data_IF_746776083946
#
_entry.id   IF_746776083946
#
_cell.length_a   1.000
_cell.length_b   1.000
_cell.length_c   1.000
_cell.angle_alpha   90.00
_cell.angle_beta   90.00
_cell.angle_gamma   90.00
#
_symmetry.space_group_name_H-M   'P 1'
#
loop_
_entity.id
_entity.type
_entity.pdbx_description
1 polymer ?
#
# COMPACT_ATOMS: atom_id res chain seq x y z
N UNK A 1 15.05 -6.23 -34.60
CA UNK A 1 14.84 -7.80 -34.04
C UNK A 1 15.77 -7.54 -32.32
N UNK A 2 15.09 -8.13 -31.82
CA UNK A 2 15.53 -8.52 -30.12
C UNK A 2 14.08 -8.82 -29.74
N UNK A 3 14.52 -10.26 -28.90
CA UNK A 3 13.57 -10.86 -28.47
C UNK A 3 13.60 -10.68 -26.77
N UNK A 4 12.90 -10.05 -26.10
CA UNK A 4 12.41 -10.71 -24.82
C UNK A 4 10.94 -10.63 -24.84
N UNK A 5 10.64 -12.18 -25.17
CA UNK A 5 8.92 -12.77 -25.19
C UNK A 5 8.77 -12.96 -23.48
N UNK A 6 8.77 -11.52 -22.80
CA UNK A 6 8.00 -12.00 -21.49
C UNK A 6 6.24 -12.88 -21.66
N UNK A 7 6.00 -13.89 -21.32
CA UNK A 7 5.08 -14.31 -21.41
C UNK A 7 3.87 -13.23 -20.54
N UNK A 8 2.86 -12.87 -20.64
CA UNK A 8 2.52 -12.23 -19.44
C UNK A 8 1.86 -13.10 -18.72
N UNK A 9 2.38 -12.10 -17.36
CA UNK A 9 2.50 -13.39 -16.22
C UNK A 9 0.59 -13.43 -15.64
N UNK A 10 0.05 -14.58 -15.88
CA UNK A 10 -1.23 -15.11 -15.54
C UNK A 10 -0.98 -15.64 -14.31
N UNK A 11 -1.97 -15.19 -13.70
CA UNK A 11 -2.63 -15.42 -12.11
C UNK A 11 -2.81 -16.93 -12.24
N UNK A 12 -1.70 -18.00 -11.52
CA UNK A 12 -2.57 -19.58 -11.80
C UNK A 12 -4.07 -20.07 -11.22
N UNK A 13 -4.68 -21.28 -11.41
CA UNK A 13 -5.99 -21.24 -10.83
C UNK A 13 -6.19 -21.44 -9.57
N UNK A 14 -4.91 -21.72 -8.87
CA UNK A 14 -4.43 -22.16 -7.56
C UNK A 14 -4.57 -20.62 -6.81
N UNK A 15 -4.04 -19.69 -7.40
CA UNK A 15 -3.63 -18.18 -7.14
C UNK A 15 -4.97 -17.65 -7.29
N UNK A 16 -5.63 -17.75 -8.06
CA UNK A 16 -7.04 -17.08 -8.15
C UNK A 16 -7.81 -17.58 -7.03
N UNK A 17 -7.89 -19.13 -7.12
CA UNK A 17 -8.62 -19.90 -5.64
C UNK A 17 -8.42 -19.14 -4.38
N UNK A 18 -6.97 -19.33 -4.03
CA UNK A 18 -6.58 -18.82 -2.78
C UNK A 18 -6.97 -17.26 -2.44
N UNK A 19 -6.59 -16.45 -3.79
CA UNK A 19 -7.31 -14.96 -3.49
C UNK A 19 -8.54 -14.78 -3.04
N UNK A 20 -9.45 -16.16 -3.84
CA UNK A 20 -10.64 -16.09 -3.24
C UNK A 20 -11.15 -16.17 -2.06
N UNK A 21 -10.06 -17.86 -1.94
CA UNK A 21 -10.60 -17.94 -0.04
C UNK A 21 -10.28 -16.97 0.87
N UNK A 22 -8.86 -16.81 0.82
CA UNK A 22 -7.78 -15.92 1.94
C UNK A 22 -8.10 -14.09 1.75
N UNK A 23 -8.43 -13.71 0.56
CA UNK A 23 -8.88 -12.25 0.39
C UNK A 23 -7.57 -11.62 -0.06
N UNK A 24 -6.66 -12.27 -0.09
CA UNK A 24 -5.16 -11.68 -0.37
C UNK A 24 -4.38 -12.66 -0.83
N UNK A 25 -3.48 -12.32 -1.74
CA UNK A 25 -2.37 -12.95 -2.37
C UNK A 25 -0.85 -12.56 -1.96
N UNK A 26 0.09 -13.05 -1.82
CA UNK A 26 1.72 -12.91 -1.92
C UNK A 26 2.19 -13.45 -3.24
N UNK A 27 2.75 -12.83 -4.02
CA UNK A 27 3.24 -12.57 -5.49
C UNK A 27 5.27 -12.56 -4.62
N UNK A 28 5.78 -13.60 -4.66
CA UNK A 28 7.29 -12.72 -4.33
C UNK A 28 7.98 -13.24 -5.54
N UNK A 29 8.65 -12.02 -5.24
CA UNK A 29 9.97 -11.88 -6.86
C UNK A 29 8.88 -11.19 -8.36
N UNK A 30 7.76 -10.98 -8.06
CA UNK A 30 7.03 -10.18 -8.94
C UNK A 30 7.53 -9.36 -9.69
N UNK A 31 8.29 -8.47 -9.17
CA UNK A 31 9.34 -7.50 -10.01
C UNK A 31 10.93 -7.87 -9.69
N UNK A 32 11.57 -7.74 -10.75
CA UNK A 32 12.75 -7.57 -11.10
C UNK A 32 13.93 -6.72 -9.86
N UNK A 33 14.67 -7.08 -9.12
CA UNK A 33 15.35 -6.04 -8.48
C UNK A 33 15.71 -5.09 -9.16
N UNK A 34 16.01 -5.17 -10.16
CA UNK A 34 16.22 -3.61 -11.10
C UNK A 34 15.38 -3.02 -10.99
N UNK A 35 14.57 -3.00 -11.36
CA UNK A 35 13.01 -2.41 -11.07
C UNK A 35 12.55 -1.88 -9.66
N UNK A 36 12.88 -2.71 -8.51
CA UNK A 36 12.63 -2.26 -7.40
C UNK A 36 13.61 -1.44 -7.19
N UNK A 37 14.91 -0.72 -7.23
CA UNK A 37 15.60 -0.43 -7.15
C UNK A 37 15.76 0.87 -7.43
N UNK A 38 15.04 1.01 -9.17
CA UNK A 38 14.77 2.42 -9.98
C UNK A 38 13.93 2.82 -8.85
N UNK A 39 12.61 2.65 -8.42
CA UNK A 39 11.41 2.97 -7.74
C UNK A 39 11.89 3.40 -6.40
N UNK A 40 12.83 2.98 -5.55
CA UNK A 40 13.50 3.05 -4.58
C UNK A 40 14.03 4.30 -4.69
N UNK A 41 14.95 4.42 -6.10
CA UNK A 41 16.07 5.77 -6.44
C UNK A 41 14.64 6.89 -6.17
N UNK A 42 14.30 6.71 -6.86
CA UNK A 42 13.00 7.46 -6.84
C UNK A 42 11.84 7.88 -6.24
N UNK A 43 11.39 7.39 -4.84
CA UNK A 43 11.14 7.48 -4.35
C UNK A 43 11.85 8.28 -3.13
N UNK A 44 13.42 8.13 -2.94
CA UNK A 44 14.41 8.88 -2.32
C UNK A 44 14.41 10.34 -2.96
N UNK A 45 14.54 10.46 -4.11
CA UNK A 45 14.15 11.84 -4.94
C UNK A 45 13.34 12.63 -4.32
N UNK A 46 12.05 12.35 -4.16
CA UNK A 46 10.74 12.93 -3.25
C UNK A 46 10.83 12.50 -2.11
N UNK A 47 11.34 11.99 -1.30
CA UNK A 47 11.64 11.96 -0.04
C UNK A 47 12.43 13.89 0.30
N UNK A 48 13.90 13.21 0.31
CA UNK A 48 15.08 13.77 0.18
C UNK A 48 14.24 16.12 -0.31
N UNK A 49 13.49 16.04 -1.05
CA UNK A 49 12.92 17.40 -1.32
C UNK A 49 11.86 17.68 -0.83
N UNK A 50 10.59 16.64 -0.15
CA UNK A 50 9.25 16.89 0.38
C UNK A 50 9.63 17.89 1.45
N UNK A 51 8.57 18.88 1.66
CA UNK A 51 8.79 19.41 2.12
C UNK A 51 7.48 19.71 3.51
N UNK A 52 7.23 20.37 4.61
CA UNK A 52 6.22 19.92 5.12
C UNK A 52 4.85 21.15 4.79
N UNK A 53 3.56 20.84 4.49
CA UNK A 53 2.67 21.67 4.20
C UNK A 53 2.36 21.30 2.55
N UNK A 54 3.47 20.07 1.84
CA UNK A 54 3.23 19.58 0.48
C UNK A 54 2.14 18.70 0.52
N UNK A 55 1.01 19.27 -0.35
CA UNK A 55 -0.03 18.74 -0.34
C UNK A 55 -0.32 17.44 -0.70
N UNK A 56 -1.20 16.17 -0.08
CA UNK A 56 -0.53 14.84 -0.65
C UNK A 56 0.43 14.12 0.16
N UNK A 57 1.48 15.26 1.14
CA UNK A 57 2.63 14.42 2.14
C UNK A 57 2.05 14.48 3.81
N UNK A 58 2.27 13.50 3.80
CA UNK A 58 2.22 13.39 5.91
C UNK A 58 3.46 13.41 6.06
N UNK A 59 3.85 13.89 7.20
CA UNK A 59 4.88 13.92 8.34
C UNK A 59 4.73 13.47 9.25
N UNK A 60 5.68 12.63 10.14
CA UNK A 60 5.63 12.11 11.06
C UNK A 60 5.31 13.14 12.76
N UNK A 61 4.38 12.27 12.95
CA UNK A 61 3.41 13.26 14.07
C UNK A 61 3.98 13.71 15.52
N UNK A 62 5.02 12.63 16.08
CA UNK A 62 5.69 12.23 17.44
C UNK A 62 6.78 13.41 17.30
N UNK A 63 7.38 13.59 16.37
CA UNK A 63 8.75 14.44 16.34
C UNK A 63 9.21 15.25 15.02
N UNK A 64 9.67 16.33 16.02
CA UNK A 64 10.18 17.15 14.47
C UNK A 64 11.42 17.41 14.31
N UNK A 65 12.08 16.43 14.55
CA UNK A 65 13.62 15.87 14.89
C UNK A 65 14.13 15.57 13.53
N UNK A 66 15.23 15.61 12.55
CA UNK A 66 15.63 15.18 11.44
C UNK A 66 15.19 13.95 11.13
N UNK A 67 15.32 13.21 9.90
CA UNK A 67 15.26 12.04 9.88
C UNK A 67 16.67 11.55 9.23
N UNK A 68 16.59 10.41 8.58
CA UNK A 68 18.19 9.78 7.65
C UNK A 68 18.67 10.57 6.78
N UNK A 69 19.80 10.61 5.90
CA UNK A 69 19.90 11.04 4.51
C UNK A 69 18.99 11.07 3.63
N UNK A 70 18.00 9.67 3.31
CA UNK A 70 17.05 9.41 2.18
C UNK A 70 15.59 10.30 2.63
N UNK A 71 15.36 10.21 4.11
CA UNK A 71 14.17 10.99 4.05
C UNK A 71 14.62 12.13 5.57
N UNK A 72 15.18 13.44 5.14
CA UNK A 72 15.41 13.99 5.92
C UNK A 72 14.13 15.03 6.54
N UNK A 73 12.62 15.10 6.08
CA UNK A 73 11.74 15.60 6.49
C UNK A 73 11.11 14.48 7.30
N UNK A 74 11.23 13.03 7.29
CA UNK A 74 10.29 12.33 8.42
C UNK A 74 9.09 12.12 7.29
N UNK A 75 9.39 12.24 6.38
CA UNK A 75 7.93 11.80 5.45
C UNK A 75 7.29 10.64 5.58
N UNK A 76 6.03 10.42 6.23
CA UNK A 76 5.69 9.02 6.48
C UNK A 76 4.31 8.65 5.46
N UNK A 77 3.90 9.59 4.98
CA UNK A 77 2.99 9.33 3.68
C UNK A 77 2.80 9.92 2.80
N UNK A 78 2.88 9.24 1.16
CA UNK A 78 2.65 10.21 0.23
C UNK A 78 1.37 9.56 -0.77
N UNK A 79 0.32 10.91 -0.91
CA UNK A 79 -1.04 10.43 -1.98
C UNK A 79 -0.54 10.49 -3.50
N UNK A 80 -0.68 9.26 -4.09
CA UNK A 80 -0.92 9.13 -5.62
C UNK A 80 0.79 9.49 -5.80
N UNK A 81 1.52 9.05 -5.35
CA UNK A 81 2.81 9.21 -5.59
C UNK A 81 3.30 8.86 -7.31
N UNK A 82 2.07 8.09 -8.08
CA UNK A 82 2.62 8.31 -9.67
C UNK A 82 2.38 9.35 -9.55
N UNK A 83 1.61 10.46 -9.80
CA UNK A 83 1.98 11.78 -10.38
C UNK A 83 2.81 12.64 -9.71
N UNK A 84 3.81 11.98 -8.71
CA UNK A 84 5.06 12.83 -8.14
C UNK A 84 6.67 12.57 -9.03
N UNK A 85 6.72 11.26 -9.65
CA UNK A 85 7.90 10.43 -10.06
C UNK A 85 7.51 9.73 -11.58
N UNK A 86 7.70 10.12 -12.51
CA UNK A 86 7.52 9.30 -14.02
C UNK A 86 7.58 7.48 -13.54
N UNK A 87 8.72 7.40 -12.98
CA UNK A 87 8.90 5.78 -12.81
C UNK A 87 7.64 5.26 -11.82
N UNK A 88 7.01 6.19 -11.09
CA UNK A 88 5.79 5.18 -10.59
C UNK A 88 4.38 5.14 -11.26
N UNK A 89 4.13 6.55 -12.17
CA UNK A 89 3.52 6.24 -13.17
C UNK A 89 3.47 5.26 -14.05
N UNK A 90 4.92 4.89 -14.40
CA UNK A 90 5.32 3.55 -15.14
C UNK A 90 4.55 2.46 -13.98
N UNK A 91 5.29 2.21 -13.09
CA UNK A 91 5.05 1.15 -12.64
C UNK A 91 3.28 0.88 -12.14
N UNK A 92 2.60 2.20 -11.66
CA UNK A 92 1.09 1.93 -11.75
C UNK A 92 -0.25 1.69 -12.70
N UNK A 93 1.00 1.68 -14.13
CA UNK A 93 0.38 1.64 -15.25
C UNK A 93 0.93 -0.13 -16.11
N UNK A 94 1.77 -1.09 -15.13
CA UNK A 94 2.46 -1.70 -15.42
C UNK A 94 1.74 -2.92 -16.15
N UNK A 95 2.23 -3.28 -17.08
CA UNK A 95 0.93 -4.71 -18.34
C UNK A 95 1.01 -5.69 -17.28
N UNK A 96 2.01 -6.01 -16.00
CA UNK A 96 2.30 -6.85 -15.59
C UNK A 96 1.44 -7.04 -14.26
N UNK A 97 1.04 -5.57 -13.61
CA UNK A 97 0.30 -5.43 -12.51
C UNK A 97 -1.33 -5.57 -13.24
N UNK A 98 -1.36 -5.18 -14.40
CA UNK A 98 -2.64 -4.64 -14.80
C UNK A 98 -3.44 -5.94 -14.96
N UNK A 99 -2.37 -6.86 -15.57
CA UNK A 99 -2.82 -8.09 -16.03
C UNK A 99 -3.67 -9.13 -14.76
N UNK A 100 -3.04 -9.06 -13.42
CA UNK A 100 -3.06 -9.48 -12.22
C UNK A 100 -4.64 -9.07 -11.71
N UNK A 101 -5.10 -7.64 -12.13
CA UNK A 101 -6.45 -7.22 -11.55
C UNK A 101 -7.07 -7.65 -13.06
N UNK A 102 -6.95 -7.58 -14.30
CA UNK A 102 -8.09 -8.64 -15.07
C UNK A 102 -7.76 -9.92 -14.82
N UNK A 103 -7.04 -10.44 -14.45
CA UNK A 103 -7.27 -12.51 -14.07
C UNK A 103 -8.05 -12.32 -12.88
N UNK A 104 -8.29 -11.42 -11.67
CA UNK A 104 -8.90 -11.14 -10.65
C UNK A 104 -10.53 -10.71 -10.99
N UNK A 105 -10.68 -9.53 -11.89
CA UNK A 105 -11.60 -8.72 -11.97
C UNK A 105 -12.34 -8.64 -12.95
N UNK A 106 -11.60 -9.35 -14.58
CA UNK A 106 -12.02 -8.81 -15.73
C UNK A 106 -11.45 -7.68 -16.27
N UNK A 107 -11.44 -7.59 -18.23
CA UNK A 107 -10.90 -6.59 -18.41
C UNK A 107 -11.36 -5.13 -18.08
N UNK A 108 -12.00 -4.51 -17.23
CA UNK A 108 -12.53 -3.49 -17.21
C UNK A 108 -12.11 -3.25 -15.97
N UNK A 109 -11.29 -2.27 -16.03
CA UNK A 109 -10.74 -1.86 -14.29
C UNK A 109 -10.51 -0.44 -14.72
N UNK A 110 -10.22 -0.08 -12.99
CA UNK A 110 -9.35 1.63 -13.66
C UNK A 110 -8.85 1.91 -12.00
N UNK A 111 -7.50 2.38 -12.32
CA UNK A 111 -6.64 2.62 -11.19
C UNK A 111 -7.56 4.27 -11.01
N UNK A 112 -7.43 4.64 -9.60
CA UNK A 112 -8.11 5.56 -8.89
C UNK A 112 -7.33 6.29 -7.99
N UNK A 113 -6.51 5.82 -7.31
CA UNK A 113 -5.46 6.17 -6.17
C UNK A 113 -4.10 5.36 -5.71
N UNK A 114 -3.13 5.84 -5.16
CA UNK A 114 -2.17 5.12 -4.66
C UNK A 114 -1.67 5.82 -3.28
N UNK A 115 -1.89 4.71 -2.23
CA UNK A 115 -1.27 5.43 -1.00
C UNK A 115 0.23 4.78 -1.06
N UNK A 116 1.13 5.67 -0.77
CA UNK A 116 2.64 5.05 -0.04
C UNK A 116 3.05 5.51 0.82
N UNK A 117 3.10 4.28 1.90
CA UNK A 117 3.06 4.61 3.45
C UNK A 117 4.54 4.29 3.53
N UNK A 118 5.44 5.29 4.10
CA UNK A 118 6.96 5.23 4.92
C UNK A 118 7.32 4.86 6.20
N UNK A 119 7.62 3.90 6.45
CA UNK A 119 7.91 3.19 7.85
C UNK A 119 9.63 4.09 8.20
N UNK A 120 9.11 5.11 9.25
CA UNK A 120 10.55 5.99 9.67
C UNK A 120 10.91 5.26 10.47
N UNK A 121 12.43 5.18 10.85
CA UNK A 121 12.82 4.15 11.95
C UNK A 121 12.41 4.85 13.27
N UNK A 122 11.81 4.18 14.06
CA UNK A 122 10.86 4.55 15.43
C UNK A 122 9.70 5.77 15.53
N UNK A 123 9.12 5.24 14.47
CA UNK A 123 7.61 5.47 14.00
C UNK A 123 6.72 4.69 14.95
N UNK A 124 5.86 5.18 16.11
CA UNK A 124 5.21 4.57 16.42
C UNK A 124 3.79 3.83 15.10
N UNK A 125 3.25 2.75 14.58
CA UNK A 125 2.52 2.59 13.91
C UNK A 125 1.77 1.88 14.23
N UNK A 126 1.00 1.89 15.52
CA UNK A 126 -0.21 1.08 16.04
C UNK A 126 -1.56 1.84 15.74
N UNK A 127 -1.10 3.39 15.62
CA UNK A 127 -2.37 4.25 15.54
C UNK A 127 -3.02 3.54 14.44
N UNK A 128 -2.57 2.96 13.23
CA UNK A 128 -2.70 2.36 11.69
C UNK A 128 -4.56 1.46 12.32
N UNK A 129 -3.86 0.87 13.12
CA UNK A 129 -4.53 -0.20 13.77
C UNK A 129 -5.16 -1.43 12.94
N UNK A 130 -6.33 -2.09 13.13
CA UNK A 130 -6.94 -3.17 12.51
C UNK A 130 -8.06 -2.21 11.49
N UNK A 131 -8.02 -2.79 10.16
CA UNK A 131 -8.85 -2.05 9.93
C UNK A 131 -9.48 -2.51 8.23
N UNK A 132 -10.46 -2.34 7.60
CA UNK A 132 -11.10 -2.19 6.35
C UNK A 132 -10.33 -0.70 5.99
N UNK A 133 -10.20 -0.84 4.38
CA UNK A 133 -9.99 0.24 3.16
C UNK A 133 -11.48 0.84 2.88
N UNK A 134 -12.10 -0.15 2.36
CA UNK A 134 -13.55 0.16 1.54
C UNK A 134 -14.43 1.00 2.61
N UNK A 135 -14.24 1.00 3.82
CA UNK A 135 -15.37 2.59 4.62
C UNK A 135 -14.57 3.63 4.26
N UNK A 136 -13.38 3.80 3.81
CA UNK A 136 -12.93 5.20 3.48
C UNK A 136 -13.39 5.51 1.95
N UNK A 137 -13.85 4.56 1.30
CA UNK A 137 -14.59 5.14 -0.60
C UNK A 137 -16.09 4.92 -0.32
N UNK A 138 -16.62 4.74 0.80
CA UNK A 138 -17.98 5.15 0.13
C UNK A 138 -18.70 5.75 -0.62
N UNK A 139 -19.45 6.15 -1.31
CA UNK A 139 -20.39 4.86 -1.55
C UNK A 139 -19.22 5.03 -2.57
N UNK A 140 -19.20 3.47 -2.92
CA UNK A 140 -19.19 3.08 -4.43
C UNK A 140 -20.18 2.31 -4.85
N UNK A 141 -19.66 2.24 -6.14
CA UNK A 141 -20.62 1.14 -7.08
C UNK A 141 -20.56 -0.46 -7.11
N UNK A 142 -19.63 -0.83 -6.76
CA UNK A 142 -19.54 -2.39 -5.95
C UNK A 142 -18.26 -2.56 -5.02
N UNK A 143 -18.19 -3.49 -4.60
CA UNK A 143 -17.20 -4.03 -4.02
C UNK A 143 -15.66 -4.70 -4.73
N UNK A 144 -15.99 -4.67 -5.94
CA UNK A 144 -14.88 -5.24 -6.72
C UNK A 144 -13.94 -4.13 -7.09
N UNK A 145 -12.98 -3.95 -5.43
CA UNK A 145 -11.70 -3.10 -5.91
C UNK A 145 -10.78 -4.16 -4.81
N UNK A 146 -9.33 -3.93 -4.91
CA UNK A 146 -8.14 -4.56 -4.97
C UNK A 146 -7.29 -3.44 -4.60
N UNK A 147 -6.25 -3.51 -3.65
CA UNK A 147 -5.07 -3.00 -3.70
C UNK A 147 -3.84 -3.87 -4.07
N UNK A 148 -2.94 -3.65 -4.64
CA UNK A 148 -1.61 -4.21 -4.62
C UNK A 148 -0.36 -3.58 -4.18
N UNK A 149 -0.04 -3.87 -3.19
CA UNK A 149 1.23 -3.41 -2.62
C UNK A 149 2.52 -3.89 -2.72
N UNK A 150 3.26 -2.59 -3.49
CA UNK A 150 4.80 -3.17 -3.78
C UNK A 150 5.64 -3.13 -2.93
N UNK A 151 6.20 -3.72 -2.26
CA UNK A 151 6.86 -3.77 -1.24
C UNK A 151 8.35 -3.27 -2.09
N UNK A 152 9.19 -2.07 -1.55
CA UNK A 152 10.01 -1.22 -2.16
C UNK A 152 11.25 -1.80 -1.20
N UNK A 153 11.07 -2.07 -0.06
CA UNK A 153 12.49 -2.97 1.11
C UNK A 153 11.70 -4.04 1.55
N UNK A 154 12.63 -4.42 1.95
CA UNK A 154 12.39 -6.26 2.81
C UNK A 154 11.55 -5.58 4.22
N UNK A 155 10.40 -6.20 4.36
CA UNK A 155 9.38 -6.29 4.87
C UNK A 155 9.44 -7.36 6.02
N UNK A 156 8.93 -7.39 7.36
CA UNK A 156 8.70 -8.32 8.01
C UNK A 156 8.27 -8.45 9.24
N UNK A 157 8.01 -9.04 10.44
CA UNK A 157 7.23 -8.97 11.12
C UNK A 157 8.27 -7.56 12.27
N UNK A 158 9.62 -7.82 12.24
CA UNK A 158 10.02 -6.50 12.83
C UNK A 158 10.49 -5.60 11.86
N UNK A 159 9.86 -5.33 10.90
CA UNK A 159 10.50 -4.16 10.24
C UNK A 159 8.86 -3.44 9.40
N UNK A 160 7.65 -3.80 10.29
CA UNK A 160 6.78 -3.28 9.88
C UNK A 160 6.04 -3.43 8.82
N UNK A 161 6.03 -5.03 8.36
CA UNK A 161 5.56 -5.56 7.78
C UNK A 161 3.71 -5.73 7.64
N UNK A 162 2.78 -5.87 6.54
CA UNK A 162 1.56 -5.73 6.65
C UNK A 162 1.05 -7.01 7.59
N UNK A 163 0.04 -6.74 8.67
CA UNK A 163 -0.39 -8.17 8.66
C UNK A 163 -1.42 -8.45 8.35
N UNK A 164 -2.01 -9.54 7.96
CA UNK A 164 -3.90 -9.82 7.39
C UNK A 164 -4.25 -10.63 7.86
N UNK A 165 -5.53 -10.34 8.11
CA UNK A 165 -6.41 -11.62 8.69
C UNK A 165 -7.06 -12.50 7.87
N UNK A 166 -6.57 -14.20 7.22
CA UNK A 166 -7.56 -14.49 6.37
C UNK A 166 -9.03 -14.63 6.19
N UNK A 167 -9.71 -14.53 5.27
CA UNK A 167 -10.90 -14.95 5.00
C UNK A 167 -11.93 -13.43 5.40
N UNK A 168 -11.18 -12.59 6.43
CA UNK A 168 -11.65 -11.06 6.61
C UNK A 168 -12.89 -10.16 5.98
N UNK A 169 -12.49 -10.75 4.72
CA UNK A 169 -13.06 -9.46 3.25
C UNK A 169 -14.66 -10.71 3.27
N UNK A 170 -14.81 -11.55 3.81
CA UNK A 170 -16.42 -12.47 3.69
C UNK A 170 -16.95 -11.89 4.89
N UNK A 171 -16.88 -10.96 5.94
CA UNK A 171 -17.74 -10.90 6.83
C UNK A 171 -18.36 -9.43 6.53
N UNK A 172 -17.83 -8.89 5.58
CA UNK A 172 -18.76 -7.58 4.82
C UNK A 172 -17.59 -6.68 5.47
N UNK A 173 -18.59 -5.26 5.03
CA UNK A 173 -17.94 -3.62 5.61
C UNK A 173 -18.40 -3.48 7.35
N UNK A 174 -17.68 -3.41 8.09
CA UNK A 174 -17.48 -2.94 9.51
C UNK A 174 -17.38 -1.15 9.82
N UNK A 175 -18.01 -0.82 10.74
CA UNK A 175 -17.83 0.50 10.80
C UNK A 175 -16.50 0.75 11.28
N UNK A 176 -16.16 1.72 10.73
CA UNK A 176 -14.51 2.13 11.22
C UNK A 176 -14.91 3.04 12.39
N UNK A 177 -14.01 2.79 13.42
CA UNK A 177 -13.95 4.29 14.59
C UNK A 177 -12.55 4.64 14.79
N UNK A 178 -12.57 5.52 16.06
CA UNK A 178 -11.17 6.21 16.39
C UNK A 178 -11.07 6.17 17.53
N UNK A 179 -10.46 5.80 17.75
CA UNK A 179 -9.91 5.61 19.62
C UNK A 179 -8.79 6.93 19.73
N UNK A 180 -8.69 8.21 20.97
CA UNK A 180 -8.32 8.86 21.66
C UNK A 180 -7.13 7.48 22.22
N UNK A 181 -5.87 7.87 22.43
CA UNK A 181 -4.96 7.12 23.17
C UNK A 181 -4.27 8.30 23.92
N UNK A 182 -4.03 7.95 25.40
CA UNK A 182 -3.29 9.16 26.07
C UNK A 182 -1.78 8.93 25.41
N UNK A 183 -1.66 10.51 25.08
CA UNK A 183 -0.21 11.22 25.02
C UNK A 183 0.39 10.55 23.50
N UNK A 184 -0.89 10.08 22.46
CA UNK A 184 -0.65 10.23 21.41
C UNK A 184 -1.22 11.27 20.64
N UNK A 185 -0.21 11.92 19.52
CA UNK A 185 -0.76 13.02 18.65
C UNK A 185 -1.65 12.54 17.28
N UNK A 186 -2.07 11.52 17.70
CA UNK A 186 -3.01 10.87 16.32
C UNK A 186 -4.13 10.02 16.91
N UNK A 187 -5.31 9.74 16.57
CA UNK A 187 -5.81 8.93 17.13
C UNK A 187 -5.91 7.06 16.38
N UNK A 188 -5.84 6.39 17.15
CA UNK A 188 -5.72 5.01 16.56
C UNK A 188 -7.09 4.65 15.99
N UNK A 189 -6.96 3.86 14.81
CA UNK A 189 -7.96 3.31 14.09
C UNK A 189 -8.32 2.48 14.44
N UNK A 190 -9.88 2.09 14.88
CA UNK A 190 -10.28 1.06 15.18
C UNK A 190 -11.61 0.19 14.53
N UNK A 191 -11.65 -0.89 13.94
CA UNK A 191 -13.41 -1.32 13.51
C UNK A 191 -14.26 -1.87 14.58
N UNK A 192 -14.94 -0.74 14.84
CA UNK A 192 -16.49 -1.13 15.93
C UNK A 192 -16.68 -2.78 15.79
N UNK A 193 -16.77 -2.69 17.33
CA UNK A 193 -17.31 -4.41 17.63
C UNK A 193 -16.37 -5.60 17.23
N UNK A 194 -15.01 -4.91 16.58
CA UNK A 194 -14.28 -6.22 15.95
C UNK A 194 -13.28 -7.06 17.41
N UNK A 195 -13.58 -6.59 18.96
CA UNK A 195 -12.70 -7.37 19.90
C UNK A 195 -13.44 -9.05 20.40
N UNK A 196 -14.59 -9.22 19.41
CA UNK A 196 -15.38 -10.42 19.63
C UNK A 196 -14.40 -11.79 18.46
N UNK A 197 -13.65 -11.25 17.34
CA UNK A 197 -12.63 -11.69 16.38
C UNK A 197 -11.58 -12.60 17.34
#
# INVERSE_FOLDING_TARGET
MGRCGAVPISLTESQTSRFAIDGYLILREFFPGGEIAELRDAAAEILSTALRGTRGVGFDPWTKEPGDEVNPNRVTYLNDIFLMHERFDVHMRSTELTKIFCDLYGPDINGFQSATVIKTPQLNNDFHGWHQDAPDYVPLSNYKNGCAITYLNAMGPDTGGTSLVPRSHRDGVFERGYETVEGWPVKKRVIVGFEAY
#
